data_IF_188448450201
#
_entry.id   IF_188448450201
#
_cell.length_a   1.000
_cell.length_b   1.000
_cell.length_c   1.000
_cell.angle_alpha   90.00
_cell.angle_beta   90.00
_cell.angle_gamma   90.00
#
_symmetry.space_group_name_H-M   'P 1'
#
loop_
_entity.id
_entity.type
_entity.pdbx_description
1 polymer ?
#
# COMPACT_ATOMS: atom_id res chain seq x y z
N UNK A 1 10.49 -59.19 4.62
CA UNK A 1 9.85 -57.80 6.09
C UNK A 1 10.92 -56.99 5.94
N UNK A 2 10.25 -55.15 5.53
CA UNK A 2 11.11 -54.26 5.66
C UNK A 2 9.90 -53.00 4.59
N UNK A 3 8.80 -53.00 4.65
CA UNK A 3 7.87 -51.63 4.00
C UNK A 3 8.82 -49.96 5.08
N UNK A 4 9.02 -49.86 3.63
CA UNK A 4 9.56 -47.94 3.58
C UNK A 4 8.84 -47.08 3.35
N UNK A 5 8.09 -46.82 4.30
CA UNK A 5 6.89 -45.46 4.36
C UNK A 5 7.82 -44.40 4.13
N UNK A 6 7.60 -43.26 2.71
CA UNK A 6 8.01 -42.49 2.35
C UNK A 6 7.01 -41.03 3.13
N UNK A 7 7.37 -40.64 4.11
CA UNK A 7 6.48 -39.62 4.64
C UNK A 7 6.65 -38.55 3.16
N UNK A 8 5.63 -37.95 3.26
CA UNK A 8 5.76 -37.04 2.29
C UNK A 8 5.22 -35.25 3.11
N UNK A 9 6.10 -34.75 3.29
CA UNK A 9 5.62 -33.49 4.23
C UNK A 9 5.50 -32.46 3.20
N UNK A 10 3.84 -32.44 2.69
CA UNK A 10 3.12 -31.37 1.89
C UNK A 10 3.70 -29.87 2.70
N UNK A 11 4.46 -29.34 2.57
CA UNK A 11 4.56 -28.14 3.24
C UNK A 11 3.66 -27.26 2.60
N UNK A 12 2.61 -26.47 3.62
CA UNK A 12 1.56 -25.73 3.51
C UNK A 12 2.12 -24.40 3.42
N UNK A 13 2.94 -23.98 2.37
CA UNK A 13 3.26 -22.73 2.34
C UNK A 13 2.12 -21.52 1.17
N UNK A 14 1.01 -21.63 1.70
CA UNK A 14 0.48 -20.95 0.36
C UNK A 14 -0.68 -19.72 0.72
N UNK A 15 -0.77 -19.16 1.67
CA UNK A 15 -1.53 -18.37 1.90
C UNK A 15 -0.94 -16.86 2.10
N UNK A 16 0.23 -16.26 2.45
CA UNK A 16 1.23 -15.21 2.39
C UNK A 16 1.68 -14.59 0.91
N UNK A 17 1.35 -15.73 -0.24
CA UNK A 17 1.80 -14.70 -1.24
C UNK A 17 -0.12 -14.49 -2.20
N UNK A 18 -0.56 -14.97 -1.58
CA UNK A 18 -2.24 -14.38 -2.07
C UNK A 18 -2.57 -13.46 -1.21
N UNK A 19 -2.32 -13.02 -0.42
CA UNK A 19 -2.63 -11.68 1.02
C UNK A 19 -1.49 -10.86 0.39
N UNK A 20 -0.38 -10.82 -0.20
CA UNK A 20 0.36 -10.02 -0.64
C UNK A 20 0.16 -9.41 -2.25
N UNK A 21 -0.42 -9.96 -2.84
CA UNK A 21 -0.80 -9.79 -4.12
C UNK A 21 -1.85 -8.93 -3.89
N UNK A 22 -3.36 -9.41 -2.92
CA UNK A 22 -4.56 -8.23 -3.05
C UNK A 22 -4.07 -7.20 -2.59
N UNK A 23 -3.54 -6.81 -1.43
CA UNK A 23 -3.07 -5.62 -0.96
C UNK A 23 -1.88 -4.44 -2.31
N UNK A 24 -1.47 -5.17 -2.64
CA UNK A 24 -0.56 -4.77 -3.83
C UNK A 24 -1.37 -4.19 -5.07
N UNK A 25 -1.89 -5.01 -5.26
CA UNK A 25 -3.52 -4.80 -6.56
C UNK A 25 -4.33 -3.55 -6.05
N UNK A 26 -4.88 -3.68 -4.50
CA UNK A 26 -5.40 -2.44 -3.71
C UNK A 26 -4.49 -1.19 -3.81
N UNK A 27 -3.24 -1.33 -2.79
CA UNK A 27 -2.48 0.05 -3.52
C UNK A 27 -2.26 0.60 -4.93
N UNK A 28 -2.28 -0.32 -6.00
CA UNK A 28 -2.46 0.34 -7.17
C UNK A 28 -3.65 1.46 -7.61
N UNK A 29 -4.90 0.46 -6.60
CA UNK A 29 -6.24 1.08 -7.16
C UNK A 29 -6.22 2.40 -6.30
N UNK A 30 -5.69 2.52 -5.44
CA UNK A 30 -5.32 3.59 -4.11
C UNK A 30 -4.13 4.58 -5.32
N UNK A 31 -3.50 4.33 -5.90
CA UNK A 31 -2.77 5.42 -7.17
C UNK A 31 -3.74 5.80 -7.79
N UNK A 32 -4.51 4.63 -8.73
CA UNK A 32 -5.56 5.59 -10.23
C UNK A 32 -6.03 6.28 -9.27
N UNK A 33 -6.77 6.13 -8.03
CA UNK A 33 -7.41 7.07 -7.18
C UNK A 33 -7.04 8.37 -7.19
N UNK A 34 -5.84 8.72 -6.35
CA UNK A 34 -5.11 9.48 -6.37
C UNK A 34 -4.76 10.28 -8.06
N UNK A 35 -4.39 9.71 -8.43
CA UNK A 35 -4.01 10.18 -10.15
C UNK A 35 -5.18 10.60 -10.54
N UNK A 36 -5.92 10.44 -10.84
CA UNK A 36 -7.89 10.95 -10.99
C UNK A 36 -7.92 11.84 -10.57
N UNK A 37 -7.26 12.46 -9.11
CA UNK A 37 -7.89 13.36 -9.13
C UNK A 37 -7.29 14.79 -9.43
N UNK A 38 -5.94 14.60 -10.40
CA UNK A 38 -5.33 15.35 -11.25
C UNK A 38 -4.97 16.53 -10.54
N UNK A 39 -4.90 16.41 -9.18
CA UNK A 39 -4.43 17.47 -7.89
C UNK A 39 -2.62 17.08 -7.22
N UNK A 40 -2.01 15.77 -7.96
CA UNK A 40 -0.71 15.88 -7.82
C UNK A 40 0.47 15.69 -8.27
N UNK A 41 1.48 16.33 -8.33
CA UNK A 41 2.36 17.07 -8.99
C UNK A 41 2.76 15.62 -9.84
N UNK A 42 2.80 14.67 -9.52
CA UNK A 42 3.76 13.45 -10.16
C UNK A 42 2.58 12.34 -10.04
N UNK A 43 3.28 11.38 -11.20
CA UNK A 43 2.49 10.16 -11.17
C UNK A 43 2.52 8.67 -9.62
N UNK A 44 1.28 8.47 -8.92
CA UNK A 44 1.25 8.05 -7.90
C UNK A 44 2.04 6.75 -8.02
N UNK A 45 2.88 6.25 -6.76
CA UNK A 45 3.54 5.11 -6.84
C UNK A 45 3.53 4.23 -5.64
N UNK A 46 3.80 2.96 -6.39
CA UNK A 46 3.41 1.69 -5.27
C UNK A 46 4.41 0.75 -4.66
N UNK A 47 5.13 1.44 -3.98
CA UNK A 47 6.52 1.00 -3.13
C UNK A 47 6.48 -0.61 -2.27
N UNK A 48 6.08 -1.35 -3.16
CA UNK A 48 5.76 -2.99 -2.39
C UNK A 48 6.90 -3.76 -1.95
N UNK A 49 8.15 -3.01 -1.93
CA UNK A 49 8.63 -3.80 -0.75
C UNK A 49 8.41 -3.04 0.70
N UNK A 50 8.32 -1.49 0.47
CA UNK A 50 8.10 -1.06 1.72
C UNK A 50 6.32 -0.92 2.16
N UNK A 51 5.40 -1.74 1.06
CA UNK A 51 3.67 -1.89 2.08
C UNK A 51 3.25 -0.03 1.77
N UNK A 52 4.11 0.34 0.89
CA UNK A 52 3.61 2.47 0.43
C UNK A 52 3.29 2.41 -0.27
N UNK A 53 2.02 3.64 -0.64
CA UNK A 53 1.53 4.25 -1.99
C UNK A 53 2.16 5.45 -1.68
N UNK A 54 3.11 6.02 -2.68
CA UNK A 54 3.40 7.42 -2.65
C UNK A 54 3.02 8.15 -3.52
N UNK A 55 2.99 9.48 -2.66
CA UNK A 55 2.26 10.46 -3.66
C UNK A 55 2.52 11.59 -3.54
N UNK A 56 3.10 12.54 -4.53
CA UNK A 56 3.76 14.20 -4.60
C UNK A 56 2.53 14.87 -4.92
N UNK A 57 2.58 15.55 -3.76
CA UNK A 57 1.65 17.12 -4.15
C UNK A 57 2.39 18.21 -3.16
N UNK A 58 1.92 19.60 -4.06
CA UNK A 58 2.30 20.97 -3.42
C UNK A 58 1.71 21.15 -2.25
N UNK A 59 1.87 20.97 -0.99
CA UNK A 59 0.94 21.41 0.27
C UNK A 59 2.34 21.39 1.14
N UNK A 60 1.65 22.42 2.40
CA UNK A 60 2.36 22.34 3.51
C UNK A 60 1.96 21.42 4.23
N UNK A 61 3.18 21.06 5.16
CA UNK A 61 2.76 19.17 5.85
C UNK A 61 1.44 19.29 6.26
N UNK A 62 1.01 20.47 7.06
CA UNK A 62 -0.36 20.61 7.99
C UNK A 62 -1.27 20.01 7.06
N UNK A 63 -1.26 20.13 5.81
CA UNK A 63 -2.58 19.92 4.55
C UNK A 63 -2.17 18.84 4.00
N UNK A 64 -0.93 18.23 3.76
CA UNK A 64 -0.22 16.89 3.11
C UNK A 64 -0.92 15.84 4.29
N UNK A 65 -0.71 16.28 5.60
CA UNK A 65 -1.44 14.79 6.74
C UNK A 65 -3.24 14.76 6.03
N UNK A 66 -3.79 16.24 5.88
CA UNK A 66 -5.33 16.14 5.90
C UNK A 66 -5.54 15.34 4.83
N UNK A 67 -4.78 15.83 3.74
CA UNK A 67 -4.96 15.09 2.62
C UNK A 67 -4.51 13.28 2.65
N UNK A 68 -4.18 12.93 3.28
CA UNK A 68 -3.24 11.39 3.36
C UNK A 68 -4.70 11.23 4.25
N UNK A 69 -5.23 11.73 5.15
CA UNK A 69 -6.16 11.53 5.85
C UNK A 69 -7.54 10.66 5.51
N UNK A 70 -7.74 11.51 3.97
CA UNK A 70 -8.89 11.62 3.33
C UNK A 70 -8.71 10.49 2.06
N UNK A 71 -7.10 10.21 1.86
CA UNK A 71 -6.87 9.00 1.30
C UNK A 71 -7.45 7.79 1.51
N UNK A 72 -6.61 7.58 3.22
CA UNK A 72 -7.22 6.65 3.70
C UNK A 72 -8.21 6.32 4.06
N UNK A 73 -9.51 7.13 4.38
CA UNK A 73 -10.73 7.46 4.65
C UNK A 73 -11.47 6.72 3.20
N UNK A 74 -11.17 7.58 2.11
CA UNK A 74 -11.81 6.65 0.93
C UNK A 74 -10.69 5.76 0.82
N UNK A 75 -10.16 5.10 0.48
CA UNK A 75 -9.42 4.01 0.73
C UNK A 75 -11.02 3.05 1.42
N UNK A 76 -11.07 3.11 2.74
CA UNK A 76 -11.88 2.77 3.82
C UNK A 76 -13.32 2.19 3.21
N UNK A 77 -13.77 3.66 3.22
CA UNK A 77 -15.14 3.75 2.52
C UNK A 77 -14.92 3.06 1.10
N UNK A 78 -14.36 2.59 0.33
CA UNK A 78 -14.60 1.96 -0.63
C UNK A 78 -14.45 0.43 -0.86
N UNK A 79 -14.45 -0.05 0.77
CA UNK A 79 -13.86 -1.39 0.87
C UNK A 79 -12.75 -1.91 0.62
N UNK A 80 -11.61 -0.90 0.35
CA UNK A 80 -10.22 -1.72 0.18
C UNK A 80 -9.91 -2.10 1.79
N UNK A 81 -8.84 -3.49 1.73
CA UNK A 81 -8.44 -3.81 2.75
C UNK A 81 -7.15 -4.46 2.60
N UNK A 82 -5.61 -4.36 2.99
CA UNK A 82 -4.67 -4.79 3.10
C UNK A 82 -4.07 -5.44 3.95
N UNK A 83 -4.64 -6.79 3.64
CA UNK A 83 -3.87 -8.02 4.32
C UNK A 83 -2.67 -8.19 4.41
N UNK A 84 -1.61 -9.01 5.07
CA UNK A 84 -0.31 -9.53 5.62
C UNK A 84 0.73 -8.65 5.39
N UNK A 85 0.24 -7.04 5.64
CA UNK A 85 0.99 -5.91 6.66
C UNK A 85 0.48 -4.74 6.55
N UNK A 86 1.52 -3.50 7.44
CA UNK A 86 1.00 -2.06 7.41
C UNK A 86 0.98 -1.81 6.36
N UNK A 87 0.08 -1.64 5.91
CA UNK A 87 0.16 -0.51 4.37
C UNK A 87 0.27 1.51 5.16
N UNK A 88 0.72 1.88 3.92
CA UNK A 88 0.56 3.02 4.64
C UNK A 88 0.92 4.12 3.23
N UNK A 89 0.24 5.39 3.17
CA UNK A 89 0.54 6.51 2.41
C UNK A 89 1.84 6.85 3.13
N UNK A 90 2.52 7.51 1.54
CA UNK A 90 3.23 8.54 1.74
C UNK A 90 3.22 9.79 1.12
N UNK A 91 2.94 10.84 1.93
CA UNK A 91 3.31 12.55 0.96
C UNK A 91 4.48 12.86 1.17
N UNK A 92 4.55 13.13 -0.11
CA UNK A 92 5.96 14.16 -0.38
C UNK A 92 5.50 15.32 -1.37
N UNK A 93 6.58 16.40 -1.24
CA UNK A 93 6.40 17.33 -1.80
C UNK A 93 7.46 18.07 -2.86
N UNK A 94 7.30 18.61 -3.94
CA UNK A 94 8.59 18.47 -5.32
C UNK A 94 9.49 19.09 -4.44
N UNK A 95 9.85 19.81 -3.77
CA UNK A 95 10.99 19.99 -2.82
C UNK A 95 11.58 19.44 -1.90
N UNK A 96 10.84 18.03 -1.36
CA UNK A 96 11.54 17.18 0.09
C UNK A 96 12.37 16.09 -0.77
N UNK A 97 12.14 16.02 -2.48
CA UNK A 97 12.95 14.88 -2.92
C UNK A 97 12.21 13.23 -2.63
N UNK A 98 13.14 12.29 -1.69
CA UNK A 98 12.48 11.28 -0.98
C UNK A 98 12.12 11.03 0.58
N UNK A 99 11.99 12.42 0.83
CA UNK A 99 11.76 12.41 2.35
C UNK A 99 10.18 12.58 1.98
N UNK A 100 9.63 12.10 3.09
CA UNK A 100 7.85 12.19 2.87
C UNK A 100 7.18 12.76 4.21
N UNK A 101 7.05 13.82 3.90
CA UNK A 101 6.77 15.36 4.75
C UNK A 101 5.13 14.80 5.77
N UNK A 102 4.55 13.64 5.19
CA UNK A 102 3.23 13.35 5.40
C UNK A 102 3.28 11.78 5.56
N UNK A 103 2.58 10.77 6.60
CA UNK A 103 2.54 9.56 6.71
C UNK A 103 0.70 9.22 7.20
N UNK A 104 0.36 8.02 6.70
CA UNK A 104 -1.10 7.60 7.42
C UNK A 104 -1.37 5.86 7.24
N UNK A 105 -1.80 5.38 7.72
CA UNK A 105 -1.89 3.83 7.50
C UNK A 105 -3.25 3.92 7.01
N UNK A 106 -3.46 2.69 5.54
CA UNK A 106 -4.46 2.27 4.97
C UNK A 106 -5.02 1.35 5.74
N UNK A 107 -6.62 0.73 5.67
CA UNK A 107 -7.18 0.30 6.11
C UNK A 107 -6.75 -1.14 6.25
N UNK A 108 -6.80 -2.20 7.28
CA UNK A 108 -6.72 -3.57 6.99
C UNK A 108 -7.64 -4.74 6.52
#
# INVERSE_FOLDING_TARGET
MRLFLAVTTALVVANSAMAADEAANNALRVCKMIDNTGLFTAPCQVAGRKNAVVATIDLPSADARKACMQIAGVASSKGFHFPGGEWTVQIRSPTSGDKSIAFCRLPK
#
